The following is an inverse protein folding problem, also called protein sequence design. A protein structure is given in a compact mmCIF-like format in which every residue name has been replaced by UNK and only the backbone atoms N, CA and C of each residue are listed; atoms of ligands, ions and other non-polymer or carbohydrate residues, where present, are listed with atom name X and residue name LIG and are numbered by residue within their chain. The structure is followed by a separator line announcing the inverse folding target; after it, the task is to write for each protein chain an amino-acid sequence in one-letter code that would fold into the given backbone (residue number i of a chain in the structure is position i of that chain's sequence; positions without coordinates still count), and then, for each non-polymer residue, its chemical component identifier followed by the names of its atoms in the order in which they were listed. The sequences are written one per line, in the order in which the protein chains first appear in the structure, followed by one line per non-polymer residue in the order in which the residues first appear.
data_IF_757391646606
#
_entry.id   IF_757391646606
#
_cell.length_a   1.000
_cell.length_b   1.000
_cell.length_c   1.000
_cell.angle_alpha   90.00
_cell.angle_beta   90.00
_cell.angle_gamma   90.00
#
_symmetry.space_group_name_H-M   'P 1'
#
loop_
_entity.id
_entity.type
_entity.pdbx_description
1 polymer ?
#
# COMPACT_ATOMS: atom_id res chain seq x y z
N UNK A 1 -23.33 -4.92 5.08
CA UNK A 1 -22.54 -3.22 4.50
C UNK A 1 -21.50 -3.34 4.29
N UNK A 2 -21.14 -3.30 2.74
CA UNK A 2 -19.56 -3.09 2.31
C UNK A 2 -18.76 -2.00 2.05
N UNK A 3 -17.68 -2.09 2.78
CA UNK A 3 -16.37 -0.91 2.52
C UNK A 3 -15.24 -1.23 2.03
N UNK A 4 -14.99 -0.44 1.18
CA UNK A 4 -13.73 0.12 0.47
C UNK A 4 -12.83 1.14 0.94
N UNK A 5 -11.83 0.48 0.28
CA UNK A 5 -10.50 1.88 0.97
C UNK A 5 -9.33 2.07 -0.45
N UNK A 6 -8.65 2.73 -0.48
CA UNK A 6 -7.83 3.12 -1.04
C UNK A 6 -6.44 3.34 0.36
N UNK A 7 -5.11 2.89 -0.18
CA UNK A 7 -3.99 2.93 0.31
C UNK A 7 -3.00 3.54 -0.42
N UNK A 8 -2.87 4.46 -1.01
CA UNK A 8 -2.21 5.63 -1.79
C UNK A 8 -0.84 5.70 -0.99
N UNK A 9 -1.21 6.00 0.47
CA UNK A 9 -0.14 6.58 0.85
C UNK A 9 0.41 5.42 2.09
N UNK A 10 -0.19 4.46 2.01
CA UNK A 10 0.34 3.43 3.16
C UNK A 10 0.93 2.71 2.39
N UNK A 11 0.69 2.37 1.07
CA UNK A 11 1.58 1.49 -0.04
C UNK A 11 2.93 2.13 -0.23
N UNK A 12 2.67 3.48 -0.45
CA UNK A 12 4.08 3.98 -0.96
C UNK A 12 5.11 4.31 0.55
N UNK A 13 4.52 3.90 1.58
CA UNK A 13 5.58 4.04 3.13
C UNK A 13 5.98 2.54 3.75
N UNK A 14 5.25 1.59 2.45
CA UNK A 14 5.93 0.27 3.08
C UNK A 14 6.28 0.00 1.72
N UNK A 15 6.66 0.85 0.48
CA UNK A 15 7.53 1.03 -0.73
C UNK A 15 8.83 1.45 -0.07
N UNK A 16 8.83 2.87 0.50
CA UNK A 16 9.99 3.31 1.25
C UNK A 16 10.74 2.55 2.43
N UNK A 17 9.97 2.04 2.96
CA UNK A 17 10.60 1.39 4.44
C UNK A 17 11.23 -0.07 3.54
N UNK A 18 10.82 -0.89 2.53
CA UNK A 18 11.72 -1.67 1.87
C UNK A 18 12.83 -0.98 1.28
N UNK A 19 12.44 -0.13 0.14
CA UNK A 19 13.60 0.46 -0.14
C UNK A 19 14.93 1.08 0.63
N UNK A 20 14.37 1.56 1.96
CA UNK A 20 15.46 1.52 2.78
C UNK A 20 15.88 0.47 3.40
N UNK A 21 15.48 -0.46 3.56
CA UNK A 21 16.02 -2.15 4.07
C UNK A 21 17.15 -3.01 3.25
N UNK A 22 16.44 -2.71 1.84
CA UNK A 22 17.87 -3.29 0.75
C UNK A 22 19.31 -2.21 0.69
N UNK A 23 19.15 -0.57 0.68
CA UNK A 23 20.09 0.19 1.03
C UNK A 23 20.82 -0.49 2.25
N UNK A 24 20.20 -0.71 3.54
CA UNK A 24 20.84 -1.31 4.94
C UNK A 24 21.38 -2.46 4.50
N UNK A 25 20.93 -3.18 4.09
CA UNK A 25 21.12 -4.58 4.24
C UNK A 25 22.08 -5.08 3.04
N UNK A 26 21.98 -4.25 1.89
CA UNK A 26 23.14 -4.60 0.82
C UNK A 26 22.33 -5.46 -0.31
N UNK A 27 21.08 -6.01 -0.02
CA UNK A 27 20.11 -6.58 -0.55
C UNK A 27 19.76 -6.00 -2.28
N UNK A 28 19.97 -7.04 -3.42
CA UNK A 28 20.50 -6.09 -4.63
C UNK A 28 18.74 -6.65 -5.10
N UNK A 29 18.01 -7.12 -4.47
CA UNK A 29 16.16 -6.99 -4.95
C UNK A 29 15.71 -7.91 -3.58
N UNK A 30 14.44 -7.35 -3.54
CA UNK A 30 13.10 -7.51 -2.43
C UNK A 30 12.41 -8.28 -3.41
N UNK A 31 11.73 -9.82 -2.64
CA UNK A 31 10.25 -10.20 -2.92
C UNK A 31 9.29 -9.21 -2.78
N UNK A 32 9.11 -8.46 -2.69
CA UNK A 32 8.36 -7.13 -1.51
C UNK A 32 7.82 -6.53 -2.78
N UNK A 33 7.25 -7.32 -4.04
CA UNK A 33 6.58 -6.31 -5.36
C UNK A 33 5.76 -5.29 -4.61
N UNK A 34 4.73 -4.59 -5.49
CA UNK A 34 4.29 -3.62 -4.96
C UNK A 34 2.75 -4.34 -4.68
N UNK A 35 2.58 -5.58 -5.10
CA UNK A 35 1.50 -6.10 -4.95
C UNK A 35 1.20 -6.58 -3.74
N UNK A 36 2.25 -7.32 -3.27
CA UNK A 36 2.76 -7.99 -1.57
C UNK A 36 2.49 -7.05 -0.43
N UNK A 37 3.11 -5.41 -1.04
CA UNK A 37 2.77 -4.21 -0.31
C UNK A 37 1.59 -4.14 -0.14
N UNK A 38 0.89 -4.05 -1.40
CA UNK A 38 -0.63 -3.53 -1.44
C UNK A 38 -1.36 -4.72 -0.44
N UNK A 39 -1.29 -6.18 -0.94
CA UNK A 39 -1.88 -6.97 -0.20
C UNK A 39 -1.66 -7.03 1.72
N UNK A 40 -0.48 -6.42 2.09
CA UNK A 40 -0.19 -5.67 3.56
C UNK A 40 -0.90 -4.90 3.96
N UNK A 41 -1.06 -3.94 3.28
CA UNK A 41 -1.75 -2.14 3.36
C UNK A 41 -3.51 -2.90 3.70
N UNK A 42 -3.84 -4.00 2.91
CA UNK A 42 -5.37 -4.08 3.11
C UNK A 42 -6.09 -4.92 4.43
N UNK A 43 -4.33 -5.28 4.73
CA UNK A 43 -4.75 -6.29 6.70
C UNK A 43 -4.23 -5.16 7.81
N UNK A 44 -3.41 -4.15 7.51
CA UNK A 44 -3.38 -3.03 8.08
C UNK A 44 -4.33 -1.77 7.94
N UNK A 45 -5.15 -1.57 6.98
CA UNK A 45 -6.13 -0.89 6.91
C UNK A 45 -7.14 -1.38 7.56
N UNK A 46 -7.83 -2.71 7.22
CA UNK A 46 -8.65 -3.24 7.53
C UNK A 46 -9.06 -3.47 8.74
N UNK A 47 -7.86 -3.70 9.45
CA UNK A 47 -7.38 -3.72 10.94
C UNK A 47 -8.37 -2.70 11.75
N UNK A 48 -7.68 -1.71 11.62
CA UNK A 48 -7.91 -0.33 12.14
C UNK A 48 -9.36 -0.21 11.71
N UNK A 49 -9.92 -0.39 10.99
CA UNK A 49 -11.34 -0.20 10.48
C UNK A 49 -11.88 -1.03 11.53
N UNK A 50 -11.63 -2.60 11.15
CA UNK A 50 -12.51 -3.33 12.53
C UNK A 50 -12.39 -2.75 13.71
N UNK A 51 -11.20 -2.62 14.36
CA UNK A 51 -10.74 -1.94 15.73
C UNK A 51 -12.37 -1.04 15.95
N UNK A 52 -11.73 -0.26 15.15
CA UNK A 52 -12.59 1.23 15.26
C UNK A 52 -13.95 1.56 15.15
N UNK A 53 -14.61 0.35 14.36
CA UNK A 53 -15.84 -0.25 14.45
C UNK A 53 -16.46 -1.08 15.55
N UNK A 54 -15.36 -2.04 15.94
CA UNK A 54 -16.42 -2.86 17.52
C UNK A 54 -16.10 -1.84 18.53
N UNK A 55 -15.35 -1.19 18.35
CA UNK A 55 -15.52 -0.26 19.84
C UNK A 55 -16.52 0.41 19.69
N UNK A 56 -16.97 0.97 18.78
CA UNK A 56 -18.34 1.64 18.26
C UNK A 56 -19.65 0.88 18.31
N UNK A 57 -19.42 -0.32 18.07
CA UNK A 57 -20.93 -1.52 17.49
C UNK A 57 -21.40 -2.60 18.67
N UNK A 58 -20.24 -2.28 19.29
CA UNK A 58 -20.34 -3.83 20.32
C UNK A 58 -19.77 -5.20 18.73
N UNK A 59 -19.39 -6.48 20.04
CA UNK A 59 -19.02 -7.81 19.56
C UNK A 59 -20.70 -7.91 19.09
N UNK A 60 -21.66 -7.64 18.40
CA UNK A 60 -22.49 -8.72 17.60
C UNK A 60 -22.85 -8.39 16.68
N UNK A 61 -21.83 -7.55 16.10
CA UNK A 61 -21.58 -7.33 14.21
C UNK A 61 -20.36 -8.35 14.29
N UNK A 62 -20.22 -9.27 13.22
CA UNK A 62 -19.58 -9.67 12.67
C UNK A 62 -18.85 -9.25 11.96
N UNK A 63 -17.44 -8.77 11.84
CA UNK A 63 -16.76 -7.91 10.67
C UNK A 63 -15.92 -8.48 10.10
N UNK A 64 -15.05 -8.28 8.94
CA UNK A 64 -13.79 -9.60 8.56
C UNK A 64 -13.63 -8.29 7.31
N UNK A 65 -11.89 -8.04 7.12
CA UNK A 65 -11.02 -7.80 6.61
C UNK A 65 -10.74 -8.81 5.09
N UNK A 66 -10.68 -9.07 4.23
CA UNK A 66 -10.82 -10.11 3.29
C UNK A 66 -10.04 -9.20 2.05
N UNK A 67 -8.89 -10.03 1.97
CA UNK A 67 -7.65 -9.68 0.86
C UNK A 67 -8.32 -10.09 -0.31
N UNK A 68 -8.39 -9.27 -1.28
CA UNK A 68 -9.00 -8.95 -2.54
C UNK A 68 -7.96 -8.73 -3.76
N UNK A 69 -8.00 -10.08 -4.54
CA UNK A 69 -7.05 -9.82 -5.68
C UNK A 69 -7.95 -9.68 -6.98
N UNK A 70 -7.26 -8.35 -7.51
CA UNK A 70 -8.14 -7.81 -8.56
C UNK A 70 -7.28 -8.15 -9.92
N UNK A 71 -8.12 -9.06 -11.25
CA UNK A 71 -7.58 -9.32 -12.63
C UNK A 71 -7.63 -7.90 -13.14
N UNK A 72 -6.56 -7.69 -13.53
CA UNK A 72 -6.53 -6.47 -15.19
C UNK A 72 -5.73 -6.96 -15.96
N UNK A 73 -5.80 -6.16 -17.38
CA UNK A 73 -5.22 -6.13 -18.77
C UNK A 73 -3.45 -6.48 -18.49
N UNK A 74 -3.09 -7.72 -18.57
CA UNK A 74 -1.48 -7.78 -18.78
C UNK A 74 -1.05 -6.55 -20.01
N UNK A 75 -1.63 -6.33 -20.80
CA UNK A 75 -1.57 -5.00 -21.80
C UNK A 75 -2.21 -3.84 -21.57
N UNK A 76 -2.11 -2.94 -20.19
CA UNK A 76 -2.77 -2.40 -20.38
C UNK A 76 -1.88 -1.44 -20.54
N UNK A 77 -2.12 0.32 -21.11
CA UNK A 77 -0.91 1.20 -21.58
C UNK A 77 -0.50 1.76 -20.11
N UNK A 78 -1.33 1.57 -18.99
CA UNK A 78 -0.93 1.99 -17.59
C UNK A 78 0.36 1.83 -17.25
N UNK A 79 0.55 0.26 -17.39
CA UNK A 79 2.28 -0.61 -16.92
C UNK A 79 3.49 0.46 -18.20
N UNK A 80 3.04 1.04 -19.17
CA UNK A 80 3.75 1.71 -19.93
C UNK A 80 4.05 3.09 -19.47
N UNK A 81 2.82 3.64 -18.82
CA UNK A 81 3.40 5.49 -18.28
C UNK A 81 2.42 5.15 -16.52
N UNK A 82 2.87 4.98 -15.57
CA UNK A 82 2.21 4.92 -14.76
C UNK A 82 2.17 6.87 -13.96
N UNK A 83 0.51 6.53 -13.68
CA UNK A 83 0.43 8.36 -13.82
C UNK A 83 -0.82 7.72 -11.89
N UNK A 84 -0.62 7.23 -11.44
CA UNK A 84 -0.72 7.11 -10.20
C UNK A 84 -0.10 7.33 -9.11
N UNK A 85 0.44 8.29 -8.47
CA UNK A 85 0.82 8.45 -7.16
C UNK A 85 0.99 7.90 -6.21
N UNK A 86 1.69 7.51 -5.07
CA UNK A 86 1.81 6.80 -4.32
C UNK A 86 2.73 7.56 -2.80
N UNK A 87 2.74 7.57 -2.16
CA UNK A 87 3.63 7.86 -0.79
C UNK A 87 3.67 9.38 -0.70
N UNK A 88 4.60 10.01 0.07
CA UNK A 88 4.93 11.48 0.54
C UNK A 88 5.32 12.12 -1.04
N UNK A 89 4.43 13.28 -0.93
CA UNK A 89 4.65 14.17 -1.82
C UNK A 89 6.29 15.06 -1.62
N UNK A 90 7.02 15.11 -2.94
CA UNK A 90 7.90 16.09 -2.41
C UNK A 90 7.75 16.82 -3.42
N UNK A 91 8.87 17.99 -2.90
CA UNK A 91 9.41 19.60 -3.60
C UNK A 91 9.96 19.26 -4.58
N UNK A 92 10.27 19.87 -5.20
CA UNK A 92 11.37 20.06 -6.76
C UNK A 92 12.79 19.83 -5.94
N UNK A 93 13.35 20.62 -4.92
CA UNK A 93 14.16 20.21 -3.75
C UNK A 93 14.47 18.85 -3.43
N UNK A 94 13.13 18.46 -2.89
CA UNK A 94 13.60 17.44 -2.33
C UNK A 94 13.85 15.74 -2.96
N UNK A 95 12.96 15.73 -4.16
CA UNK A 95 13.11 15.35 -5.13
C UNK A 95 14.77 15.22 -6.15
N UNK A 96 15.15 16.53 -5.95
CA UNK A 96 16.69 16.64 -6.67
C UNK A 96 17.50 15.89 -5.79
N UNK A 97 17.63 15.54 -4.20
CA UNK A 97 18.48 15.43 -3.25
C UNK A 97 18.18 13.37 -3.29
N UNK A 98 17.00 13.43 -3.80
CA UNK A 98 16.77 11.47 -3.63
C UNK A 98 17.10 11.30 -5.01
N UNK A 99 17.57 11.90 -5.92
CA UNK A 99 17.94 11.52 -8.02
C UNK A 99 16.82 11.30 -8.46
N UNK A 100 15.92 11.92 -8.19
CA UNK A 100 14.73 11.65 -8.84
C UNK A 100 14.54 12.95 -10.01
#
# INVERSE_FOLDING_TARGET
VTFVHGNGPQVGLLALEDAAYQAQSGMEQSDLNLDVLDAETEGLIGYLIEQELSAKLGQDFAMATVLSQIIVDPEDPAFQNPTKFIGPVYSEDEAEKLGM
#
